data_IF_837588421553
#
_entry.id   IF_837588421553
#
_cell.length_a   1.000
_cell.length_b   1.000
_cell.length_c   1.000
_cell.angle_alpha   90.00
_cell.angle_beta   90.00
_cell.angle_gamma   90.00
#
_symmetry.space_group_name_H-M   'P 1'
#
loop_
_entity.id
_entity.type
_entity.pdbx_description
1 polymer ?
#
# COMPACT_ATOMS: atom_id res chain seq x y z
N UNK A 1 23.12 8.69 24.57
CA UNK A 1 22.75 7.25 25.31
C UNK A 1 21.37 7.26 26.37
N UNK A 2 20.32 6.68 25.90
CA UNK A 2 19.20 7.19 27.13
C UNK A 2 19.12 5.48 27.49
N UNK A 3 19.27 5.39 28.92
CA UNK A 3 19.09 4.71 29.86
C UNK A 3 17.66 4.13 30.44
N UNK A 4 17.06 3.19 30.82
CA UNK A 4 15.91 3.04 31.44
C UNK A 4 15.70 1.89 31.89
N UNK A 5 15.80 1.81 33.77
CA UNK A 5 15.56 0.49 34.28
C UNK A 5 17.22 -0.28 33.78
N UNK A 6 18.58 0.52 34.28
CA UNK A 6 19.67 -0.23 34.00
C UNK A 6 19.76 -0.99 32.41
N UNK A 7 19.05 -0.87 31.16
CA UNK A 7 18.73 -0.89 30.16
C UNK A 7 19.40 -0.05 29.01
N UNK A 8 20.29 -0.65 28.42
CA UNK A 8 20.44 0.32 27.58
C UNK A 8 20.12 0.49 26.12
N UNK A 9 19.14 1.86 26.03
CA UNK A 9 18.26 2.06 24.47
C UNK A 9 19.55 2.24 23.99
N UNK A 10 19.24 1.22 22.35
CA UNK A 10 20.39 1.26 21.43
C UNK A 10 19.28 2.66 19.97
N UNK A 11 19.80 3.88 19.76
CA UNK A 11 19.15 4.37 18.66
C UNK A 11 19.40 3.74 17.35
N UNK A 12 18.29 3.41 17.25
CA UNK A 12 17.86 3.07 15.24
C UNK A 12 17.63 3.65 14.64
N UNK A 13 18.21 4.05 13.53
CA UNK A 13 17.46 4.65 12.24
C UNK A 13 16.31 4.02 11.86
N UNK A 14 15.91 3.04 11.96
CA UNK A 14 14.60 2.50 11.53
C UNK A 14 14.22 1.17 12.54
N UNK A 15 12.49 1.62 12.70
CA UNK A 15 12.24 0.22 13.58
C UNK A 15 10.75 0.01 13.15
N UNK A 16 10.45 -1.38 13.25
CA UNK A 16 8.99 -1.85 12.86
C UNK A 16 7.99 -2.16 13.92
N UNK A 17 7.27 -1.14 13.97
CA UNK A 17 6.03 -1.31 14.79
C UNK A 17 4.56 -1.69 13.87
N UNK A 18 3.97 -2.89 14.79
CA UNK A 18 3.06 -3.21 14.36
C UNK A 18 3.14 -4.03 12.68
N UNK A 19 4.33 -4.28 12.33
CA UNK A 19 4.26 -4.10 10.73
C UNK A 19 4.91 -3.31 10.12
N UNK A 20 4.89 -2.07 10.56
CA UNK A 20 5.39 -0.64 9.66
C UNK A 20 6.39 -0.40 9.67
N UNK A 21 7.10 -0.32 9.43
CA UNK A 21 8.92 0.21 9.23
C UNK A 21 8.62 1.73 9.18
N UNK A 22 9.29 2.65 10.44
CA UNK A 22 9.04 3.40 10.52
C UNK A 22 10.85 4.16 10.73
N UNK A 23 11.26 5.30 10.09
CA UNK A 23 12.41 5.83 9.89
C UNK A 23 12.65 6.99 10.53
N UNK A 24 13.79 7.06 11.23
CA UNK A 24 14.23 8.93 12.26
C UNK A 24 13.67 10.13 11.34
N UNK A 25 13.38 9.40 10.47
CA UNK A 25 12.93 10.93 9.08
C UNK A 25 11.59 11.04 8.84
N UNK A 26 10.97 10.16 9.42
CA UNK A 26 9.41 9.88 8.87
C UNK A 26 9.39 10.24 7.38
N UNK A 27 10.38 9.50 6.33
CA UNK A 27 10.13 9.08 4.87
C UNK A 27 9.65 8.00 4.59
N UNK A 28 9.31 6.86 5.60
CA UNK A 28 8.67 5.96 5.48
C UNK A 28 9.33 4.44 3.97
N UNK A 29 10.54 5.25 3.66
CA UNK A 29 11.25 4.74 2.66
C UNK A 29 11.07 2.89 2.67
N UNK A 30 11.76 2.68 3.90
CA UNK A 30 12.18 1.10 4.49
C UNK A 30 10.56 0.66 3.71
N UNK A 31 9.29 1.31 4.63
CA UNK A 31 7.99 0.77 4.40
C UNK A 31 7.37 0.72 2.83
N UNK A 32 7.72 1.78 1.84
CA UNK A 32 7.23 1.78 0.59
C UNK A 32 8.36 0.51 -0.25
N UNK A 33 9.45 0.35 -0.22
CA UNK A 33 10.49 -0.77 -0.40
C UNK A 33 9.51 -2.49 0.11
N UNK A 34 9.27 -2.37 1.20
CA UNK A 34 8.58 -3.69 1.75
C UNK A 34 7.53 -3.77 1.04
N UNK A 35 6.43 -2.62 0.97
CA UNK A 35 5.00 -3.15 0.06
C UNK A 35 5.70 -3.46 -1.49
N UNK A 36 6.40 -2.34 -1.98
CA UNK A 36 6.72 -3.10 -3.46
C UNK A 36 7.33 -4.61 -3.35
N UNK A 37 8.34 -4.37 -2.60
CA UNK A 37 8.74 -6.21 -2.71
C UNK A 37 7.40 -6.97 -2.67
N UNK A 38 7.04 -7.41 -1.55
CA UNK A 38 5.58 -8.07 -0.97
C UNK A 38 4.66 -8.13 -2.62
N UNK A 39 3.99 -6.93 -3.10
CA UNK A 39 3.40 -6.85 -3.92
C UNK A 39 3.78 -7.28 -5.34
N UNK A 40 5.36 -6.93 -5.42
CA UNK A 40 5.91 -7.66 -6.66
C UNK A 40 6.33 -9.41 -7.09
N UNK A 41 6.50 -9.80 -5.13
CA UNK A 41 6.66 -11.42 -5.50
C UNK A 41 5.20 -11.92 -5.62
N UNK A 42 4.32 -11.19 -5.07
CA UNK A 42 2.90 -12.12 -5.45
C UNK A 42 2.56 -11.66 -6.79
N UNK A 43 2.64 -10.99 -7.49
CA UNK A 43 2.44 -10.35 -9.24
C UNK A 43 3.24 -11.80 -9.91
N UNK A 44 4.56 -11.83 -9.35
CA UNK A 44 5.46 -12.45 -10.33
C UNK A 44 4.83 -13.62 -10.12
N UNK A 45 4.62 -14.57 -8.73
CA UNK A 45 3.99 -15.78 -8.66
C UNK A 45 2.37 -15.65 -9.70
N UNK A 46 1.38 -14.94 -9.47
CA UNK A 46 0.58 -15.09 -9.95
C UNK A 46 0.21 -14.54 -11.66
N UNK A 47 1.20 -14.69 -12.16
CA UNK A 47 1.86 -13.95 -13.36
C UNK A 47 1.93 -15.46 -14.13
N UNK A 48 2.39 -16.39 -13.42
CA UNK A 48 2.66 -18.41 -13.95
C UNK A 48 1.34 -18.66 -14.59
N UNK A 49 0.34 -18.14 -13.27
CA UNK A 49 -1.73 -18.46 -13.37
C UNK A 49 -2.01 -17.88 -14.05
N UNK A 50 -1.85 -16.80 -14.72
CA UNK A 50 -2.87 -15.60 -15.55
C UNK A 50 -3.19 -16.21 -16.33
N UNK A 51 -3.17 -17.21 -16.93
CA UNK A 51 -3.68 -17.86 -18.41
C UNK A 51 -5.10 -18.78 -17.84
N UNK A 52 -5.10 -19.13 -16.49
CA UNK A 52 -5.95 -20.21 -15.80
C UNK A 52 -7.01 -19.73 -15.56
N UNK A 53 -6.63 -17.84 -14.85
CA UNK A 53 -7.99 -17.50 -14.20
C UNK A 53 -8.68 -16.50 -14.81
N UNK A 54 -9.79 -16.57 -15.07
CA UNK A 54 -11.20 -15.51 -15.56
C UNK A 54 -10.59 -14.24 -15.27
N UNK A 55 -11.62 -13.35 -15.62
CA UNK A 55 -11.08 -11.83 -15.16
C UNK A 55 -11.29 -11.89 -13.81
N UNK A 56 -12.87 -12.13 -13.63
CA UNK A 56 -13.15 -11.79 -11.95
C UNK A 56 -12.65 -12.82 -11.53
N UNK A 57 -11.61 -13.68 -11.19
CA UNK A 57 -11.12 -14.06 -10.27
C UNK A 57 -10.06 -14.00 -10.17
N UNK A 58 -9.38 -13.21 -11.17
CA UNK A 58 -8.00 -12.13 -11.07
C UNK A 58 -7.90 -11.14 -10.33
N UNK A 59 -9.21 -10.28 -10.56
CA UNK A 59 -9.72 -9.00 -9.81
C UNK A 59 -9.94 -9.23 -8.72
N UNK A 60 -10.85 -10.55 -8.21
CA UNK A 60 -10.47 -11.35 -7.01
C UNK A 60 -9.65 -11.56 -5.92
N UNK A 61 -8.79 -12.10 -6.41
CA UNK A 61 -7.32 -11.94 -6.08
C UNK A 61 -6.61 -11.06 -5.87
N UNK A 62 -6.80 -10.22 -6.84
CA UNK A 62 -5.97 -8.13 -6.35
C UNK A 62 -6.55 -8.19 -5.23
N UNK A 63 -8.32 -8.05 -4.90
CA UNK A 63 -8.94 -7.26 -4.17
C UNK A 63 -8.28 -7.91 -2.32
N UNK A 64 -8.06 -9.04 -2.75
CA UNK A 64 -8.16 -9.97 -1.46
C UNK A 64 -6.28 -10.26 -1.15
N UNK A 65 -5.45 -10.09 -2.05
CA UNK A 65 -4.56 -10.87 -1.66
C UNK A 65 -3.20 -9.05 -2.11
N UNK A 66 -3.69 -8.62 -3.15
CA UNK A 66 -2.18 -7.27 -3.45
C UNK A 66 -3.09 -5.89 -2.32
N UNK A 67 -4.20 -5.81 -2.52
CA UNK A 67 -5.01 -4.79 -2.55
C UNK A 67 -4.79 -4.20 -0.67
N UNK A 68 -4.71 -4.99 0.14
CA UNK A 68 -4.40 -4.94 1.89
C UNK A 68 -3.25 -4.41 1.72
N UNK A 69 -1.65 -4.53 0.65
CA UNK A 69 -1.06 -4.55 1.03
C UNK A 69 -0.99 -2.90 1.02
N UNK A 70 -0.94 -1.99 -0.26
CA UNK A 70 -1.54 -0.58 -0.35
C UNK A 70 -2.47 0.21 0.84
N UNK A 71 -3.49 -0.81 1.61
CA UNK A 71 -4.68 -0.16 2.45
C UNK A 71 -3.66 -0.25 3.82
N UNK A 72 -2.95 -1.55 4.66
CA UNK A 72 -2.51 -1.23 5.84
C UNK A 72 -1.53 -0.40 6.21
N UNK A 73 -2.05 0.58 7.19
CA UNK A 73 -2.44 1.60 8.14
C UNK A 73 -1.61 2.43 7.57
N UNK A 74 -2.29 2.73 5.86
CA UNK A 74 -1.94 3.84 4.89
C UNK A 74 -2.03 5.09 5.23
N UNK A 75 -2.75 5.28 6.46
CA UNK A 75 -2.98 6.76 6.63
C UNK A 75 -1.44 7.24 7.67
N UNK A 76 -1.02 6.19 8.22
CA UNK A 76 0.87 6.46 8.64
C UNK A 76 1.61 6.69 7.86
N UNK A 77 1.61 6.38 6.93
CA UNK A 77 2.65 6.26 5.73
C UNK A 77 2.64 6.96 4.51
N UNK A 78 1.42 7.89 4.67
CA UNK A 78 0.56 9.00 3.48
C UNK A 78 1.51 9.92 3.20
N UNK A 79 2.76 10.38 4.00
CA UNK A 79 3.51 11.63 3.44
C UNK A 79 4.73 10.75 3.17
N UNK A 80 4.65 10.16 2.42
CA UNK A 80 5.99 8.87 2.03
C UNK A 80 6.59 9.70 1.29
N UNK A 81 6.44 10.80 0.79
CA UNK A 81 7.48 11.58 -0.39
C UNK A 81 6.89 11.36 -1.77
N UNK A 82 7.05 12.30 -2.66
CA UNK A 82 6.67 12.09 -4.21
C UNK A 82 7.49 10.79 -4.40
N UNK A 83 8.76 10.49 -4.54
CA UNK A 83 9.52 9.36 -4.68
C UNK A 83 8.70 8.32 -4.53
N UNK A 84 8.37 7.77 -3.04
CA UNK A 84 7.49 7.10 -2.74
C UNK A 84 6.00 6.57 -3.46
N UNK A 85 5.54 7.85 -3.26
CA UNK A 85 4.10 7.93 -4.09
C UNK A 85 3.87 7.80 -5.59
N UNK A 86 5.41 7.84 -6.74
CA UNK A 86 5.48 7.52 -7.78
C UNK A 86 5.90 5.78 -7.63
N UNK A 87 6.64 5.06 -6.98
CA UNK A 87 6.98 3.76 -6.42
C UNK A 87 5.66 3.31 -6.60
N UNK A 88 4.39 3.21 -5.62
CA UNK A 88 3.54 2.85 -5.44
C UNK A 88 2.22 2.59 -6.61
N UNK A 89 2.24 3.81 -7.26
CA UNK A 89 1.73 4.03 -8.40
C UNK A 89 2.42 3.22 -9.75
N UNK A 90 3.61 3.25 -9.33
CA UNK A 90 3.84 2.16 -10.46
C UNK A 90 3.78 0.68 -10.27
N UNK A 91 4.07 0.31 -9.27
CA UNK A 91 3.40 -0.94 -8.71
C UNK A 91 1.93 -1.50 -8.81
N UNK A 92 0.77 -0.79 -8.36
CA UNK A 92 -0.48 -0.64 -8.32
C UNK A 92 -0.59 -0.81 -10.31
N UNK A 93 0.15 0.23 -10.87
CA UNK A 93 -0.15 -0.06 -12.43
C UNK A 93 -0.39 -1.55 -12.67
N UNK A 94 1.08 -2.28 -12.53
CA UNK A 94 1.63 -3.76 -12.57
C UNK A 94 0.72 -4.28 -11.98
N UNK A 95 0.18 -4.56 -10.96
CA UNK A 95 -0.78 -5.25 -10.30
C UNK A 95 -2.47 -5.57 -10.97
N UNK A 96 -2.60 -3.78 -11.80
CA UNK A 96 -3.85 -3.95 -12.85
C UNK A 96 -3.38 -4.40 -13.66
N UNK A 97 -2.49 -4.19 -14.59
CA UNK A 97 -2.02 -5.28 -15.97
C UNK A 97 -2.19 -7.14 -15.61
N UNK A 98 -1.87 -7.54 -14.75
CA UNK A 98 -2.29 -8.49 -14.32
C UNK A 98 -3.25 -8.99 -14.21
N UNK A 99 -4.44 -7.83 -13.77
CA UNK A 99 -5.77 -7.92 -13.08
C UNK A 99 -6.56 -8.13 -14.63
N UNK A 100 -6.00 -7.09 -15.80
CA UNK A 100 -6.63 -6.90 -17.50
C UNK A 100 -6.22 -7.65 -18.50
N UNK A 101 -4.78 -8.37 -18.16
CA UNK A 101 -4.17 -8.56 -19.10
C UNK A 101 -3.40 -7.81 -20.14
N UNK A 102 -4.11 -6.07 -19.77
CA UNK A 102 -3.23 -5.35 -21.16
C UNK A 102 -1.94 -4.40 -20.49
N UNK A 103 -1.20 -4.71 -21.69
CA UNK A 103 0.10 -4.26 -21.27
C UNK A 103 -0.16 -2.61 -22.12
N UNK A 104 -1.05 -2.35 -22.84
CA UNK A 104 -0.65 -1.57 -23.98
C UNK A 104 -1.36 0.33 -22.76
N UNK A 105 -2.52 -0.13 -22.78
CA UNK A 105 -3.32 1.01 -21.84
C UNK A 105 -3.00 1.74 -20.80
N UNK A 106 -3.16 3.20 -21.02
CA UNK A 106 -3.01 4.02 -20.20
C UNK A 106 -3.31 3.88 -18.57
N UNK A 107 -2.63 3.67 -17.73
CA UNK A 107 -3.00 3.75 -16.17
C UNK A 107 -4.32 4.26 -15.51
N UNK A 108 -4.33 5.46 -16.01
CA UNK A 108 -5.74 6.06 -15.60
C UNK A 108 -6.82 6.04 -16.51
N UNK A 109 -6.89 4.90 -17.84
CA UNK A 109 -7.82 4.10 -18.10
C UNK A 109 -8.17 3.20 -17.74
N UNK A 110 -7.31 2.55 -17.01
CA UNK A 110 -7.04 0.87 -16.51
C UNK A 110 -8.05 1.23 -14.95
N UNK A 111 -7.62 2.46 -14.51
CA UNK A 111 -8.18 3.05 -12.89
C UNK A 111 -9.85 3.35 -13.47
N UNK A 112 -9.97 3.58 -14.47
CA UNK A 112 -11.87 4.18 -14.76
C UNK A 112 -12.43 2.90 -15.23
N UNK A 113 -11.98 1.70 -16.04
CA UNK A 113 -12.50 0.40 -16.49
C UNK A 113 -12.81 -0.21 -15.48
N UNK A 114 -11.69 -0.06 -14.28
CA UNK A 114 -11.71 -0.92 -13.09
C UNK A 114 -13.08 -0.21 -11.89
N UNK A 115 -13.30 1.21 -12.15
CA UNK A 115 -13.46 1.64 -10.93
C UNK A 115 -12.77 1.64 -9.81
N UNK A 116 -11.79 1.89 -9.70
CA UNK A 116 -10.42 2.39 -8.64
C UNK A 116 -10.18 3.35 -8.81
N UNK A 117 -9.32 4.05 -7.49
CA UNK A 117 -8.78 5.21 -7.43
C UNK A 117 -7.52 5.21 -7.41
N UNK A 118 -6.67 6.23 -8.05
CA UNK A 118 -4.96 5.90 -7.59
C UNK A 118 -4.50 5.63 -6.67
N UNK A 119 -3.76 5.06 -6.11
CA UNK A 119 -3.15 4.68 -4.45
C UNK A 119 -3.14 6.06 -3.75
N UNK A 120 -2.18 7.22 -4.17
CA UNK A 120 -2.98 8.36 -3.85
C UNK A 120 -4.37 9.14 -3.28
N UNK A 121 -5.31 8.80 -3.93
CA UNK A 121 -6.83 9.01 -4.36
C UNK A 121 -6.97 8.41 -3.04
N UNK A 122 -6.86 7.27 -3.29
CA UNK A 122 -7.17 6.13 -2.21
C UNK A 122 -6.95 6.60 -0.75
N UNK A 123 -5.51 6.99 -0.50
CA UNK A 123 -5.47 7.06 1.32
C UNK A 123 -5.56 8.45 1.32
N UNK A 124 -6.06 9.81 0.39
CA UNK A 124 -6.64 10.27 0.41
C UNK A 124 -8.20 10.71 1.25
N UNK A 125 -8.70 9.62 0.48
CA UNK A 125 -10.37 9.43 0.76
C UNK A 125 -10.31 8.89 2.08
N UNK A 126 -9.54 7.57 2.69
CA UNK A 126 -9.45 7.05 3.50
C UNK A 126 -9.18 8.07 5.24
N UNK A 127 -8.22 8.82 4.84
CA UNK A 127 -7.79 9.61 5.77
C UNK A 127 -9.09 10.86 6.36
N UNK A 128 -9.49 11.42 4.73
CA UNK A 128 -10.81 12.45 4.91
C UNK A 128 -11.93 11.64 5.53
N UNK A 129 -12.19 10.77 5.23
CA UNK A 129 -13.22 9.48 6.06
C UNK A 129 -13.09 9.29 7.69
N UNK A 130 -11.63 9.08 7.54
CA UNK A 130 -11.39 8.79 9.45
C UNK A 130 -11.48 10.19 10.45
N UNK A 131 -10.87 11.38 9.33
CA UNK A 131 -11.25 12.51 9.93
C UNK A 131 -12.53 13.08 10.05
N UNK A 132 -13.54 12.82 9.50
CA UNK A 132 -15.08 13.13 9.16
C UNK A 132 -15.69 12.29 10.31
N UNK A 133 -15.28 11.05 10.64
CA UNK A 133 -15.37 10.06 11.45
C UNK A 133 -15.40 10.58 12.82
N UNK A 134 -13.83 10.84 13.10
CA UNK A 134 -13.72 11.49 14.50
C UNK A 134 -14.37 12.71 14.90
N UNK A 135 -14.87 13.56 13.92
CA UNK A 135 -15.73 14.79 14.54
C UNK A 135 -17.08 14.24 14.57
N UNK A 136 -17.45 13.26 13.67
CA UNK A 136 -19.19 13.47 14.17
C UNK A 136 -19.46 11.80 15.12
N UNK A 137 -18.61 11.84 15.66
CA UNK A 137 -18.71 11.02 17.11
C UNK A 137 -18.84 9.18 16.61
N UNK A 138 -18.58 8.99 15.57
CA UNK A 138 -18.65 7.67 15.48
C UNK A 138 -17.49 6.86 15.86
N UNK A 139 -17.53 6.11 16.56
CA UNK A 139 -16.57 4.81 17.26
C UNK A 139 -15.51 4.85 16.30
N UNK A 140 -14.53 4.60 16.23
CA UNK A 140 -13.80 3.65 15.18
C UNK A 140 -13.79 1.97 15.88
N UNK A 141 -14.65 1.55 15.24
CA UNK A 141 -14.51 -0.19 15.67
C UNK A 141 -13.45 -0.48 15.33
N UNK A 142 -12.46 -1.66 16.23
CA UNK A 142 -11.71 -2.06 15.94
C UNK A 142 -11.38 -2.82 15.15
#
# INVERSE_FOLDING_TARGET
>A
MLTCEESVILIQDEMELLGVTIDNKFKFEGQIRKICRKVSQQIAFLNRLKKIFPFEVRLDIYRALIAPHFNYCSESWHHCGTRGCAKLEKISERALRFVTHDKSTKYETLLKHLNLLSQLNQRIVKMATGVYKAIHGYKLSP
#
